data_IF_244009293232
#
_entry.id   IF_244009293232
#
_cell.length_a   1.000
_cell.length_b   1.000
_cell.length_c   1.000
_cell.angle_alpha   90.00
_cell.angle_beta   90.00
_cell.angle_gamma   90.00
#
_symmetry.space_group_name_H-M   'P 1'
#
loop_
_entity.id
_entity.type
_entity.pdbx_description
1 polymer ?
#
# COMPACT_ATOMS: atom_id res chain seq x y z
N UNK A 1 -2.13 12.78 6.59
CA UNK A 1 -0.85 12.43 7.15
C UNK A 1 -0.19 12.76 6.20
N UNK A 2 1.10 12.77 6.38
CA UNK A 2 2.42 13.13 5.31
C UNK A 2 3.55 12.31 5.23
N UNK A 3 4.20 11.68 3.98
CA UNK A 3 4.88 10.41 3.72
C UNK A 3 6.05 10.69 4.37
N UNK A 4 6.58 11.70 4.82
CA UNK A 4 8.09 12.20 5.73
C UNK A 4 7.81 11.57 6.74
N UNK A 5 6.41 11.77 6.94
CA UNK A 5 6.27 11.53 9.06
C UNK A 5 5.72 10.01 9.16
N UNK A 6 6.00 9.04 8.17
CA UNK A 6 5.85 7.63 8.56
C UNK A 6 6.75 6.86 9.04
N UNK A 7 7.74 7.33 9.74
CA UNK A 7 8.92 6.97 10.46
C UNK A 7 8.35 6.61 11.74
N UNK A 8 7.71 7.59 11.84
CA UNK A 8 6.62 7.57 13.46
C UNK A 8 5.80 6.61 13.66
N UNK A 9 5.07 5.82 12.65
CA UNK A 9 4.85 4.86 12.80
C UNK A 9 4.80 3.15 12.32
N UNK A 10 3.88 2.45 13.21
CA UNK A 10 4.06 1.07 13.72
C UNK A 10 3.23 0.32 12.22
N UNK A 11 3.10 -0.01 11.15
CA UNK A 11 2.15 -1.28 10.61
C UNK A 11 1.66 -2.16 11.08
N UNK A 12 0.70 -2.25 11.36
CA UNK A 12 0.27 -3.90 11.99
C UNK A 12 -0.31 -4.23 10.96
N UNK A 13 -0.97 -4.10 9.73
CA UNK A 13 -1.48 -4.98 9.08
C UNK A 13 -1.66 -4.01 7.26
N UNK A 14 -1.55 -4.26 6.47
CA UNK A 14 -1.68 -3.91 5.22
C UNK A 14 -2.63 -4.52 4.15
N UNK A 15 -4.01 -3.94 3.89
CA UNK A 15 -4.62 -5.19 3.09
C UNK A 15 -4.70 -4.24 1.82
N UNK A 16 -4.98 -4.93 0.76
CA UNK A 16 -5.02 -4.53 -0.77
C UNK A 16 -6.74 -4.37 -0.72
N UNK A 17 -7.04 -3.28 -2.12
CA UNK A 17 -8.54 -2.82 -2.14
C UNK A 17 -8.61 -3.47 -3.60
N UNK A 18 -9.39 -4.24 -3.92
CA UNK A 18 -9.51 -4.74 -5.07
C UNK A 18 -11.19 -4.78 -6.15
N UNK A 19 -11.29 -4.59 -7.28
CA UNK A 19 -12.36 -4.51 -8.05
C UNK A 19 -12.52 -6.02 -7.97
N UNK A 20 -13.98 -6.49 -7.29
CA UNK A 20 -14.53 -7.43 -7.51
C UNK A 20 -14.62 -8.62 -9.03
N UNK A 21 -15.21 -7.76 -9.69
CA UNK A 21 -15.27 -9.08 -11.21
C UNK A 21 -13.58 -9.30 -11.59
N UNK A 22 -12.86 -9.01 -10.96
CA UNK A 22 -11.16 -9.32 -11.19
C UNK A 22 -10.49 -10.23 -9.76
N UNK A 23 -11.56 -10.78 -8.99
CA UNK A 23 -10.80 -11.27 -7.41
C UNK A 23 -10.73 -12.59 -7.81
N UNK A 24 -10.96 -13.14 -9.30
CA UNK A 24 -11.08 -14.50 -9.16
C UNK A 24 -9.49 -15.27 -9.72
N UNK A 25 -8.88 -14.01 -10.15
CA UNK A 25 -7.21 -14.29 -10.38
C UNK A 25 -6.54 -14.43 -9.13
N UNK A 26 -5.98 -14.98 -8.81
CA UNK A 26 -4.52 -14.58 -7.54
C UNK A 26 -3.47 -13.86 -7.99
N UNK A 27 -3.59 -13.74 -9.75
CA UNK A 27 -2.03 -12.81 -10.34
C UNK A 27 -2.64 -11.18 -10.03
N UNK A 28 -3.60 -11.28 -9.85
CA UNK A 28 -4.62 -9.85 -9.62
C UNK A 28 -4.14 -8.60 -8.97
N UNK A 29 -3.35 -7.53 -9.11
CA UNK A 29 -2.14 -6.93 -8.36
C UNK A 29 -3.62 -6.17 -7.87
N UNK A 30 -3.38 -5.37 -6.49
CA UNK A 30 -4.89 -4.71 -5.97
C UNK A 30 -4.81 -3.24 -6.70
N UNK A 31 -5.63 -2.58 -6.61
CA UNK A 31 -6.20 -0.97 -7.39
C UNK A 31 -5.08 -0.27 -6.25
N UNK A 32 -5.42 -0.38 -4.81
CA UNK A 32 -4.71 0.01 -3.63
C UNK A 32 -4.23 -0.57 -2.77
N UNK A 33 -3.60 0.22 -1.94
CA UNK A 33 -3.16 -0.76 -0.32
C UNK A 33 -3.11 0.12 0.48
N UNK A 34 -3.97 -0.45 1.50
CA UNK A 34 -3.85 0.30 3.07
C UNK A 34 -2.87 -0.01 4.19
N UNK A 35 -2.21 1.20 4.50
CA UNK A 35 -1.46 0.38 5.50
C UNK A 35 -1.92 0.67 6.81
N UNK A 36 -2.19 0.11 7.72
CA UNK A 36 -2.56 0.40 9.02
C UNK A 36 -2.33 0.36 9.77
N UNK A 37 -2.32 1.31 10.98
CA UNK A 37 -0.98 1.72 12.14
C UNK A 37 -1.70 1.27 13.30
N UNK A 38 -0.71 1.69 13.90
CA UNK A 38 -1.15 1.14 15.54
C UNK A 38 -1.72 2.15 16.20
N UNK A 39 -0.46 3.40 15.99
CA UNK A 39 -0.77 4.63 16.55
C UNK A 39 -2.01 5.20 16.45
N UNK A 40 -2.46 5.32 15.05
CA UNK A 40 -3.88 5.88 14.61
C UNK A 40 -3.90 5.50 13.46
N UNK A 41 -5.53 5.53 12.63
CA UNK A 41 -6.07 5.47 11.37
C UNK A 41 -4.98 4.21 10.40
N UNK A 42 -5.06 5.13 9.02
CA UNK A 42 -4.46 4.47 8.16
C UNK A 42 -4.14 5.43 6.84
N UNK A 43 -2.92 4.59 5.90
CA UNK A 43 -3.16 5.55 4.94
C UNK A 43 -3.16 4.59 2.95
N UNK A 44 -3.75 5.29 2.85
CA UNK A 44 -4.14 4.55 1.34
C UNK A 44 -3.07 4.98 0.15
N UNK A 45 -2.77 3.77 -0.46
CA UNK A 45 -1.63 4.00 -1.73
C UNK A 45 -1.93 3.29 -2.73
N UNK A 46 -2.74 4.65 -3.80
CA UNK A 46 -3.44 4.43 -4.93
C UNK A 46 -2.63 4.74 -6.31
N UNK A 47 -2.53 3.80 -7.34
CA UNK A 47 -2.53 4.00 -8.39
C UNK A 47 -3.46 5.26 -9.12
N UNK A 48 -3.09 6.05 -9.56
CA UNK A 48 -3.53 7.32 -10.00
C UNK A 48 -4.38 7.08 -11.24
N UNK A 49 -5.48 7.24 -12.34
CA UNK A 49 -5.64 7.14 -13.74
C UNK A 49 -4.52 7.84 -14.62
N UNK A 50 -3.75 8.98 -13.58
CA UNK A 50 -2.43 9.70 -14.50
C UNK A 50 -0.69 9.03 -14.38
N UNK A 51 -1.15 7.32 -13.88
CA UNK A 51 -0.26 6.79 -13.56
C UNK A 51 1.23 7.06 -11.94
N UNK A 52 0.43 8.16 -11.37
CA UNK A 52 1.00 8.97 -10.59
C UNK A 52 0.39 8.31 -9.07
N UNK A 53 1.55 8.00 -8.17
CA UNK A 53 1.44 6.97 -7.08
C UNK A 53 0.42 8.24 -5.82
N UNK A 54 -0.69 8.09 -5.50
CA UNK A 54 -1.74 8.84 -4.66
C UNK A 54 -1.15 8.19 -2.93
N UNK A 55 -1.08 9.39 -2.08
CA UNK A 55 -1.21 9.27 -1.10
C UNK A 55 -2.23 10.44 -0.51
N UNK A 56 -3.27 9.02 0.32
CA UNK A 56 -3.97 9.54 1.36
C UNK A 56 -4.59 9.00 1.87
N UNK A 57 -5.09 9.97 3.39
CA UNK A 57 -5.30 9.49 4.46
C UNK A 57 -6.77 7.84 4.14
N UNK A 58 -6.39 7.04 4.91
CA UNK A 58 -6.85 5.92 4.40
C UNK A 58 -8.12 6.18 5.50
N UNK A 59 -9.44 5.13 4.90
CA UNK A 59 -10.42 5.39 5.26
C UNK A 59 -11.20 3.93 6.28
N UNK A 60 -9.99 3.07 6.21
CA UNK A 60 -10.29 1.78 6.89
C UNK A 60 -10.84 1.72 8.06
N UNK A 61 -11.55 0.97 8.47
CA UNK A 61 -12.62 -0.31 8.15
C UNK A 61 -13.43 -0.17 6.86
N UNK A 62 -13.54 1.60 6.05
CA UNK A 62 -14.66 1.43 5.22
C UNK A 62 -14.06 1.12 4.07
N UNK A 63 -14.39 0.91 3.24
CA UNK A 63 -13.88 1.74 1.76
C UNK A 63 -13.49 2.90 1.54
N UNK A 64 -12.52 3.56 0.65
CA UNK A 64 -12.63 4.53 0.19
C UNK A 64 -13.33 5.23 -0.28
N UNK A 65 -13.74 6.80 -0.65
CA UNK A 65 -14.73 7.21 -1.53
C UNK A 65 -14.61 7.14 -3.02
N UNK A 66 -13.51 6.39 -2.90
CA UNK A 66 -13.62 6.47 -4.71
C UNK A 66 -13.93 4.95 -5.26
N UNK A 67 -13.84 3.94 -4.37
CA UNK A 67 -14.39 2.78 -4.55
C UNK A 67 -15.97 2.97 -4.94
N UNK A 68 -16.50 2.78 -5.83
CA UNK A 68 -17.82 3.20 -6.60
C UNK A 68 -18.20 2.48 -7.31
N UNK A 69 -19.63 1.74 -8.11
CA UNK A 69 -20.28 1.90 -6.62
C UNK A 69 -19.40 0.55 -5.66
N UNK A 70 -19.86 0.77 -4.34
CA UNK A 70 -18.71 -0.18 -3.44
C UNK A 70 -19.20 -1.35 -3.07
N UNK A 71 -20.50 -1.88 -3.62
CA UNK A 71 -20.70 -3.39 -3.75
C UNK A 71 -20.05 -4.14 -5.00
N UNK A 72 -19.36 -3.16 -5.56
CA UNK A 72 -17.90 -4.26 -6.61
C UNK A 72 -16.03 -3.93 -6.14
N UNK A 73 -16.41 -3.23 -4.74
CA UNK A 73 -14.86 -3.54 -4.21
C UNK A 73 -14.91 -4.06 -2.41
N UNK A 74 -13.49 -4.46 -2.86
CA UNK A 74 -13.61 -5.05 -1.09
C UNK A 74 -12.07 -5.87 -0.91
N UNK A 75 -11.73 -4.96 0.20
CA UNK A 75 -10.51 -5.57 1.23
C UNK A 75 -10.47 -6.99 1.41
N UNK A 76 -8.82 -6.85 0.92
CA UNK A 76 -8.28 -8.25 1.28
C UNK A 76 -6.85 -8.55 1.97
N UNK A 77 -6.43 -9.74 2.38
CA UNK A 77 -5.15 -9.77 2.91
C UNK A 77 -4.29 -9.84 1.42
N UNK A 78 -3.37 -9.57 1.50
CA UNK A 78 -2.06 -9.56 0.23
C UNK A 78 -1.38 -10.81 0.60
N UNK A 79 -1.62 -12.22 -0.38
CA UNK A 79 -1.29 -13.24 -0.01
C UNK A 79 0.44 -13.54 0.35
N UNK A 80 1.23 -12.40 -0.41
CA UNK A 80 2.54 -12.50 -0.10
C UNK A 80 3.39 -11.54 1.12
N UNK A 81 2.25 -11.18 1.80
CA UNK A 81 2.18 -10.39 3.15
C UNK A 81 1.86 -11.30 4.41
N UNK A 82 3.17 -11.91 5.34
CA UNK A 82 2.95 -12.26 5.98
C UNK A 82 3.48 -11.34 7.62
N UNK A 83 2.72 -11.56 8.08
CA UNK A 83 2.37 -10.55 9.59
C UNK A 83 3.72 -10.52 9.80
N UNK A 84 5.05 -10.92 10.09
CA UNK A 84 6.21 -11.05 10.92
C UNK A 84 7.20 -10.02 9.84
N UNK A 85 6.25 -9.52 8.55
CA UNK A 85 7.02 -8.71 7.39
C UNK A 85 6.93 -7.36 8.11
N UNK A 86 5.78 -6.91 8.97
CA UNK A 86 5.67 -5.32 9.53
C UNK A 86 5.75 -4.76 10.73
N UNK A 87 6.28 -3.80 11.16
CA UNK A 87 6.68 -3.02 12.02
C UNK A 87 6.81 -1.81 11.92
N UNK A 88 7.66 -1.19 12.43
CA UNK A 88 7.62 0.07 12.24
C UNK A 88 8.88 0.78 11.39
N UNK A 89 8.16 1.87 10.89
CA UNK A 89 8.95 2.20 9.62
C UNK A 89 10.46 2.99 9.76
N UNK A 90 11.24 2.53 9.35
CA UNK A 90 12.47 2.79 9.84
C UNK A 90 12.95 3.94 8.48
N UNK A 91 12.50 3.80 7.13
CA UNK A 91 13.50 4.40 6.15
C UNK A 91 11.85 4.86 5.09
N UNK A 92 11.77 5.89 3.99
CA UNK A 92 11.00 5.88 2.83
C UNK A 92 11.62 6.60 1.92
N UNK A 93 11.87 5.81 0.91
CA UNK A 93 12.52 6.17 -0.05
C UNK A 93 11.08 6.53 -1.04
N UNK A 94 11.48 7.69 -2.02
CA UNK A 94 10.25 8.04 -2.97
C UNK A 94 11.51 7.83 -4.40
N UNK A 95 10.40 7.51 -5.57
CA UNK A 95 10.80 7.92 -7.47
C UNK A 95 9.37 8.64 -7.74
N UNK A 96 10.29 9.52 -8.60
CA UNK A 96 9.13 10.74 -9.34
C UNK A 96 9.47 10.55 -10.41
N UNK A 97 8.51 10.52 -11.65
CA UNK A 97 8.87 10.49 -13.28
C UNK A 97 9.54 11.85 -13.62
N UNK A 98 9.72 12.06 -14.81
CA UNK A 98 10.84 13.26 -15.35
C UNK A 98 9.95 14.22 -15.16
N UNK A 99 8.11 14.59 -14.92
CA UNK A 99 7.67 15.47 -14.68
C UNK A 99 7.57 15.70 -12.83
N UNK A 100 8.13 15.41 -11.86
CA UNK A 100 8.36 15.44 -10.56
C UNK A 100 6.85 14.46 -10.14
N UNK A 101 6.04 14.07 -10.61
CA UNK A 101 4.56 13.06 -10.36
C UNK A 101 5.85 11.99 -9.42
N UNK A 102 5.20 11.75 -8.51
CA UNK A 102 5.65 10.16 -7.60
C UNK A 102 4.99 8.97 -8.45
N UNK A 103 5.76 8.47 -8.44
CA UNK A 103 5.36 6.85 -8.78
C UNK A 103 5.76 6.03 -8.25
N UNK A 104 6.75 5.89 -7.30
CA UNK A 104 6.49 4.50 -6.48
C UNK A 104 7.25 5.58 -4.96
N UNK A 105 6.80 4.71 -4.32
CA UNK A 105 7.50 4.43 -2.77
C UNK A 105 8.02 3.19 -2.19
N UNK A 106 9.02 3.01 -1.42
CA UNK A 106 9.73 2.03 -0.89
C UNK A 106 9.12 2.52 0.70
N UNK A 107 8.73 1.45 1.25
CA UNK A 107 8.55 1.62 3.15
C UNK A 107 9.69 0.28 3.29
N UNK A 108 10.84 0.67 4.01
CA UNK A 108 11.88 0.33 4.57
C UNK A 108 11.53 -0.33 6.31
N UNK A 109 11.32 -1.16 6.37
CA UNK A 109 11.12 -1.67 8.44
C UNK A 109 12.34 -1.97 9.31
N UNK A 110 12.10 -1.56 10.22
CA UNK A 110 13.09 -1.69 11.34
C UNK A 110 13.53 -3.49 11.34
N UNK A 111 12.58 -4.10 10.76
CA UNK A 111 12.77 -5.80 10.68
C UNK A 111 13.46 -6.18 9.56
N UNK A 112 14.16 -4.82 8.78
CA UNK A 112 15.01 -5.20 7.34
C UNK A 112 13.42 -5.52 6.26
N UNK A 113 12.70 -5.70 6.63
CA UNK A 113 11.91 -6.05 5.37
C UNK A 113 11.50 -4.69 4.82
N UNK A 114 10.66 -5.01 3.45
CA UNK A 114 10.40 -4.25 2.83
C UNK A 114 8.88 -4.13 2.10
N UNK A 115 8.65 -2.74 1.52
CA UNK A 115 7.35 -2.79 0.78
C UNK A 115 7.49 -2.04 -0.43
N UNK A 116 7.73 -2.12 -1.59
CA UNK A 116 7.64 -1.43 -2.57
C UNK A 116 6.14 -1.28 -3.55
N UNK A 117 5.66 -0.43 -3.36
CA UNK A 117 4.38 0.09 -4.17
C UNK A 117 4.76 0.97 -5.30
N UNK A 118 4.20 0.75 -6.57
CA UNK A 118 4.59 1.62 -7.57
C UNK A 118 3.40 1.62 -8.67
N UNK A 119 2.86 2.60 -8.90
CA UNK A 119 2.29 3.37 -9.99
C UNK A 119 2.10 2.53 -11.08
N UNK A 120 0.99 2.48 -11.95
CA UNK A 120 0.57 1.64 -13.05
C UNK A 120 -0.78 2.02 -13.46
N UNK A 121 -1.05 0.85 -14.82
CA UNK A 121 -2.61 0.32 -15.27
C UNK A 121 -2.92 0.10 -14.01
N UNK A 122 -2.35 -1.08 -12.92
CA UNK A 122 -2.61 -1.01 -11.45
C UNK A 122 -1.49 -0.85 -10.74
N UNK A 123 -1.67 -1.34 -9.09
CA UNK A 123 -0.85 -0.83 -7.89
C UNK A 123 0.07 -2.19 -7.89
N UNK A 124 1.25 -2.20 -8.12
CA UNK A 124 2.24 -2.87 -8.31
C UNK A 124 2.57 -3.00 -6.66
N UNK A 125 2.58 -4.09 -6.11
CA UNK A 125 3.09 -4.25 -4.81
C UNK A 125 4.13 -5.09 -4.27
N UNK A 126 5.46 -5.40 -4.43
CA UNK A 126 6.62 -6.17 -3.82
C UNK A 126 6.75 -6.41 -2.36
N UNK A 127 6.79 -7.44 -2.15
CA UNK A 127 7.21 -7.90 -0.36
C UNK A 127 8.61 -8.66 -0.53
N UNK A 128 9.28 -7.44 0.23
CA UNK A 128 10.54 -8.62 0.76
C UNK A 128 11.03 -8.76 2.11
N UNK A 129 11.04 -9.82 2.60
CA UNK A 129 11.34 -10.30 3.86
C UNK A 129 12.74 -10.42 3.92
N UNK A 130 13.15 -9.77 5.24
CA UNK A 130 14.57 -9.82 5.74
C UNK A 130 15.21 -10.72 5.44
N UNK A 131 16.32 -11.66 5.36
CA UNK A 131 16.45 -12.95 4.82
C UNK A 131 16.76 -13.38 6.68
N UNK A 132 15.99 -14.45 7.03
CA UNK A 132 16.53 -15.09 8.11
C UNK A 132 17.67 -15.88 8.55
N UNK A 133 19.00 -14.74 8.73
CA UNK A 133 20.24 -15.37 8.45
C UNK A 133 20.46 -16.63 9.54
#
# INVERSE_FOLDING_TARGET
MRLDSLTDYTVVAVKGIYYLPEESDPAVSPEAIELIFKESGSLDLTSGTDWTLRIEKGDWPKLPKWCYPPDEWAYRDIPALSSEVLGKIHAVDKQVNGYGGLVQVELQFEGGSRIVAASGESLTVTFTSADKS
#
